data_IF_809348522157
#
_entry.id   IF_809348522157
#
_cell.length_a   1.000
_cell.length_b   1.000
_cell.length_c   1.000
_cell.angle_alpha   90.00
_cell.angle_beta   90.00
_cell.angle_gamma   90.00
#
_symmetry.space_group_name_H-M   'P 1'
#
loop_
_entity.id
_entity.type
_entity.pdbx_description
1 polymer ?
#
# COMPACT_ATOMS: atom_id res chain seq x y z
N UNK A 1 24.98 -12.08 -18.72
CA UNK A 1 23.73 -12.30 -17.98
C UNK A 1 23.17 -10.96 -17.10
N UNK A 2 22.42 -10.34 -17.54
CA UNK A 2 21.96 -9.51 -16.38
C UNK A 2 20.85 -10.09 -15.74
N UNK A 3 20.91 -9.88 -14.58
CA UNK A 3 20.14 -10.02 -13.28
C UNK A 3 18.50 -9.56 -13.39
N UNK A 4 17.91 -10.30 -13.99
CA UNK A 4 16.28 -9.18 -14.24
C UNK A 4 15.67 -8.63 -12.86
N UNK A 5 15.60 -8.83 -11.77
CA UNK A 5 15.54 -8.41 -10.82
C UNK A 5 16.28 -7.37 -10.04
N UNK A 6 16.36 -5.99 -10.08
CA UNK A 6 17.30 -5.07 -9.11
C UNK A 6 15.96 -4.34 -8.44
N UNK A 7 15.75 -5.01 -7.13
CA UNK A 7 14.93 -3.92 -6.08
C UNK A 7 16.09 -3.11 -5.88
N UNK A 8 15.68 -2.12 -5.50
CA UNK A 8 16.39 -0.69 -5.14
C UNK A 8 16.92 -1.15 -4.25
N UNK A 9 18.37 -0.94 -4.02
CA UNK A 9 19.14 -0.37 -2.71
C UNK A 9 18.33 0.39 -1.50
N UNK A 10 17.87 1.68 -2.40
CA UNK A 10 17.15 2.37 -1.93
C UNK A 10 15.79 2.26 -1.92
N UNK A 11 14.91 2.91 -1.42
CA UNK A 11 13.25 3.33 -2.30
C UNK A 11 13.38 4.23 -3.00
N UNK A 12 11.95 4.63 -4.07
CA UNK A 12 12.65 5.53 -4.45
C UNK A 12 11.20 6.45 -5.28
N UNK A 13 10.83 7.44 -4.99
CA UNK A 13 8.88 8.42 -5.51
C UNK A 13 9.63 8.24 -6.99
N UNK A 14 8.52 7.72 -7.94
CA UNK A 14 8.16 8.34 -9.22
C UNK A 14 6.71 8.69 -9.41
N UNK A 15 6.31 10.01 -9.93
CA UNK A 15 5.51 10.02 -10.30
C UNK A 15 4.77 8.95 -11.65
N UNK A 16 3.70 8.36 -10.88
CA UNK A 16 3.18 7.76 -12.44
C UNK A 16 2.06 8.27 -13.59
N UNK A 17 1.49 9.50 -12.46
CA UNK A 17 0.47 10.28 -13.16
C UNK A 17 0.36 11.64 -12.38
N UNK A 18 -0.42 12.58 -12.50
CA UNK A 18 -0.55 13.61 -11.24
C UNK A 18 -0.92 13.55 -10.39
N UNK A 19 -2.00 12.23 -10.36
CA UNK A 19 -2.75 11.79 -9.33
C UNK A 19 -2.27 10.60 -8.59
N UNK A 20 -0.65 10.01 -9.17
CA UNK A 20 -0.74 8.86 -8.28
C UNK A 20 0.68 8.53 -8.56
N UNK A 21 1.37 8.29 -7.30
CA UNK A 21 3.01 8.08 -7.00
C UNK A 21 2.89 6.82 -6.32
N UNK A 22 4.52 6.73 -7.51
CA UNK A 22 4.41 5.25 -6.95
C UNK A 22 5.82 4.84 -5.96
N UNK A 23 6.16 4.58 -4.86
CA UNK A 23 6.91 4.25 -3.74
C UNK A 23 7.55 3.08 -4.18
N UNK A 24 8.97 2.41 -4.99
CA UNK A 24 9.44 1.43 -5.03
C UNK A 24 10.45 1.08 -4.12
N UNK A 25 10.70 -0.07 -3.25
CA UNK A 25 11.31 -0.79 -2.44
C UNK A 25 12.05 -1.90 -2.84
N UNK A 26 12.60 -2.29 -2.03
CA UNK A 26 13.14 -3.87 -1.55
C UNK A 26 12.41 -4.56 -0.50
N UNK A 27 11.68 -5.35 -0.79
CA UNK A 27 10.90 -6.40 0.11
C UNK A 27 11.41 -6.85 1.29
N UNK A 28 10.99 -6.34 2.88
CA UNK A 28 11.10 -6.75 3.95
C UNK A 28 11.73 -7.92 4.05
N UNK A 29 10.55 -8.62 3.25
CA UNK A 29 10.42 -10.49 3.31
C UNK A 29 11.44 -11.11 2.31
N UNK A 30 12.12 -10.18 1.35
CA UNK A 30 13.00 -10.88 0.24
C UNK A 30 14.28 -10.41 0.21
N UNK A 31 14.74 -9.26 1.31
CA UNK A 31 15.88 -9.12 0.87
C UNK A 31 16.96 -9.43 0.01
N UNK A 32 17.36 -10.48 0.41
CA UNK A 32 18.57 -11.17 0.20
C UNK A 32 18.57 -11.84 -1.81
N UNK A 33 17.35 -11.82 -2.19
CA UNK A 33 17.29 -11.94 -3.46
C UNK A 33 16.61 -10.32 -4.12
N UNK A 34 16.46 -9.15 -3.54
CA UNK A 34 15.93 -8.14 -3.66
C UNK A 34 15.02 -8.32 -4.59
N UNK A 35 14.01 -8.74 -4.02
CA UNK A 35 12.38 -8.58 -4.33
C UNK A 35 12.27 -7.39 -4.32
N UNK A 36 11.31 -6.92 -6.02
CA UNK A 36 11.28 -5.42 -5.62
C UNK A 36 9.35 -5.39 -5.21
N UNK A 37 9.37 -4.35 -4.32
CA UNK A 37 8.00 -3.93 -4.28
C UNK A 37 6.93 -2.78 -4.50
N UNK A 38 6.28 -3.00 -4.57
CA UNK A 38 5.31 -1.45 -4.76
C UNK A 38 4.55 -0.80 -3.94
N UNK A 39 4.10 -0.06 -3.36
CA UNK A 39 3.41 1.09 -2.78
C UNK A 39 3.10 1.56 -3.32
N UNK A 40 2.05 2.58 -2.87
CA UNK A 40 1.50 3.85 -3.70
C UNK A 40 0.72 4.74 -2.89
N UNK A 41 0.87 6.14 -3.08
CA UNK A 41 0.05 7.57 -2.55
C UNK A 41 -1.04 8.12 -4.03
N UNK A 42 -2.07 7.95 -3.50
CA UNK A 42 -3.41 8.20 -4.48
C UNK A 42 -3.74 9.76 -3.95
N UNK A 43 -3.33 10.74 -4.77
CA UNK A 43 -3.75 12.53 -4.59
C UNK A 43 -4.52 12.93 -4.89
N UNK A 44 -5.52 13.18 -4.26
CA UNK A 44 -6.95 14.43 -4.60
C UNK A 44 -6.97 15.44 -3.53
N UNK A 45 -7.03 16.54 -4.41
CA UNK A 45 -7.58 17.78 -3.50
C UNK A 45 -6.99 18.22 -2.10
N UNK A 46 -5.22 18.21 -1.89
CA UNK A 46 -4.49 18.47 -1.30
C UNK A 46 -4.13 16.99 -0.56
N UNK A 47 -4.77 15.73 -0.48
CA UNK A 47 -5.14 15.05 0.60
C UNK A 47 -3.96 13.92 -0.37
N UNK A 48 -3.82 12.51 0.58
CA UNK A 48 -3.02 11.35 -0.02
C UNK A 48 -3.70 10.62 0.21
N UNK A 49 -3.99 9.05 0.11
CA UNK A 49 -4.42 7.41 0.07
C UNK A 49 -3.14 6.99 0.12
N UNK A 50 -2.80 6.47 1.08
CA UNK A 50 -1.91 5.87 1.05
C UNK A 50 -1.69 4.28 1.42
N UNK A 51 -0.95 3.60 0.48
CA UNK A 51 -1.37 2.06 0.04
C UNK A 51 0.07 1.34 0.05
N UNK A 52 -0.21 0.34 1.21
CA UNK A 52 1.13 -0.66 1.71
C UNK A 52 2.40 -0.06 2.19
N UNK A 53 2.45 1.63 2.58
CA UNK A 53 3.31 2.34 2.84
C UNK A 53 3.58 2.25 4.19
N UNK A 54 3.80 0.72 5.05
CA UNK A 54 3.73 0.72 6.26
C UNK A 54 5.23 0.23 6.83
N UNK A 55 6.02 0.35 6.18
CA UNK A 55 7.22 0.47 6.55
C UNK A 55 7.70 1.74 6.75
N UNK A 56 8.93 1.84 7.93
CA UNK A 56 9.45 3.23 8.11
C UNK A 56 10.24 3.93 7.26
N UNK A 57 11.11 3.16 6.18
CA UNK A 57 11.97 3.24 5.79
C UNK A 57 11.27 4.80 4.37
N UNK A 58 9.65 4.42 4.03
CA UNK A 58 9.05 5.07 3.31
C UNK A 58 8.47 6.27 4.21
N UNK A 59 8.42 6.25 5.66
CA UNK A 59 7.94 7.57 6.02
C UNK A 59 8.54 8.93 5.92
N UNK A 60 10.33 9.05 5.12
CA UNK A 60 10.69 10.57 4.34
C UNK A 60 9.69 10.97 3.29
N UNK A 61 9.40 9.91 2.19
CA UNK A 61 8.47 10.38 1.24
C UNK A 61 7.17 10.47 1.41
N UNK A 62 6.13 9.88 2.52
CA UNK A 62 4.98 10.61 2.95
C UNK A 62 5.44 12.04 3.22
N UNK A 63 6.29 12.38 4.26
CA UNK A 63 6.55 13.75 4.58
C UNK A 63 6.23 14.39 3.78
N UNK A 64 7.64 13.88 2.78
CA UNK A 64 8.05 14.77 1.31
C UNK A 64 6.52 15.24 0.76
N UNK A 65 5.77 14.08 0.54
CA UNK A 65 4.38 14.67 -0.12
C UNK A 65 3.64 15.54 0.75
N UNK A 66 3.62 15.60 2.21
CA UNK A 66 3.29 16.10 3.12
C UNK A 66 3.56 17.76 2.99
N UNK A 67 5.03 18.21 2.90
CA UNK A 67 5.73 19.33 2.50
C UNK A 67 5.40 19.38 1.15
N UNK A 68 5.02 18.71 0.47
CA UNK A 68 4.20 19.24 -1.21
C UNK A 68 2.88 19.60 -1.26
N UNK A 69 2.56 19.72 0.07
CA UNK A 69 1.11 20.19 0.19
C UNK A 69 -0.43 18.71 0.65
N UNK A 70 0.22 17.76 0.24
CA UNK A 70 -0.72 16.71 0.71
C UNK A 70 -0.94 16.16 1.99
N UNK A 71 -1.90 16.32 2.52
CA UNK A 71 -2.77 15.43 3.61
C UNK A 71 -2.67 14.17 3.59
N UNK A 72 -1.98 13.35 4.69
CA UNK A 72 -2.49 11.89 4.68
C UNK A 72 -3.88 11.65 4.97
N UNK A 73 -4.66 10.81 4.57
CA UNK A 73 -6.07 10.73 5.03
C UNK A 73 -6.82 9.28 5.62
N UNK A 74 -5.77 8.44 4.88
CA UNK A 74 -5.90 7.05 5.60
C UNK A 74 -4.76 5.99 4.96
N UNK A 75 -4.59 4.89 5.48
CA UNK A 75 -3.39 4.12 4.81
C UNK A 75 -3.74 2.78 4.45
N UNK A 76 -4.42 2.38 3.71
CA UNK A 76 -4.70 1.09 3.22
C UNK A 76 -3.83 -0.18 3.29
N UNK A 77 -4.30 -1.24 3.62
CA UNK A 77 -3.68 -2.62 3.71
C UNK A 77 -3.91 -3.73 2.67
N UNK A 78 -3.28 -4.09 1.67
CA UNK A 78 -4.11 -4.62 0.72
C UNK A 78 -4.43 -6.32 0.68
N UNK A 79 -3.49 -6.68 2.12
CA UNK A 79 -3.61 -7.87 2.93
C UNK A 79 -2.86 -8.17 4.07
N UNK A 80 -3.26 -9.16 4.60
CA UNK A 80 -2.22 -9.03 6.08
C UNK A 80 -0.75 -9.54 6.19
N UNK A 81 -0.39 -9.78 5.08
CA UNK A 81 0.84 -9.92 4.98
C UNK A 81 1.83 -8.99 5.26
N UNK A 82 1.20 -7.73 4.51
CA UNK A 82 1.76 -5.99 4.78
C UNK A 82 2.19 -5.97 6.29
N UNK A 83 0.48 -6.81 6.95
CA UNK A 83 1.03 -5.62 8.25
C UNK A 83 1.92 -6.68 9.17
N UNK A 84 2.40 -7.76 8.89
CA UNK A 84 3.14 -8.79 9.40
C UNK A 84 4.51 -8.43 9.44
N UNK A 85 5.15 -7.52 7.94
CA UNK A 85 6.19 -6.56 7.94
C UNK A 85 6.55 -5.99 7.73
N UNK A 86 5.31 -4.84 8.12
CA UNK A 86 5.91 -3.50 8.92
C UNK A 86 6.02 -3.19 9.94
N UNK A 87 7.21 -2.28 9.91
CA UNK A 87 7.57 -1.98 11.35
C UNK A 87 6.79 -0.73 11.79
N UNK A 88 6.12 0.01 10.50
CA UNK A 88 6.23 1.53 10.84
C UNK A 88 4.50 2.43 11.37
N UNK A 89 3.14 1.26 11.66
CA UNK A 89 2.13 1.22 11.46
C UNK A 89 1.81 2.04 12.57
N UNK A 90 2.45 1.86 13.84
CA UNK A 90 2.07 2.51 14.82
C UNK A 90 2.72 3.94 15.11
N UNK A 91 3.78 4.02 14.16
CA UNK A 91 4.29 5.40 14.46
C UNK A 91 3.56 5.92 12.63
N UNK A 92 3.70 5.69 11.79
CA UNK A 92 2.25 6.50 10.95
C UNK A 92 0.54 6.82 11.90
N UNK A 93 0.10 5.56 12.51
CA UNK A 93 -1.24 6.35 13.28
C UNK A 93 -0.64 7.43 14.17
N UNK A 94 0.33 7.41 15.17
CA UNK A 94 0.76 8.27 15.30
C UNK A 94 0.79 9.68 15.09
N UNK A 95 1.92 9.85 14.11
CA UNK A 95 2.10 11.22 13.31
C UNK A 95 0.91 11.81 13.06
N UNK A 96 0.46 10.62 11.88
CA UNK A 96 -0.65 11.40 11.17
C UNK A 96 -2.30 11.30 11.35
N UNK A 97 -2.55 10.74 12.48
CA UNK A 97 -3.45 10.06 13.39
C UNK A 97 -5.01 10.06 12.10
N UNK A 98 -4.32 9.03 11.15
CA UNK A 98 -5.23 8.59 10.41
C UNK A 98 -5.71 6.99 10.59
N UNK A 99 -7.11 6.57 9.86
CA UNK A 99 -7.45 5.37 10.04
C UNK A 99 -6.75 4.66 9.54
N UNK A 100 -6.22 3.00 10.18
CA UNK A 100 -5.67 2.15 9.22
C UNK A 100 -7.18 1.26 8.64
N UNK A 101 -6.77 1.14 7.43
CA UNK A 101 -7.71 0.55 6.72
C UNK A 101 -7.17 -1.42 6.53
N UNK A 102 -7.83 -2.33 6.58
CA UNK A 102 -7.58 -3.47 6.22
C UNK A 102 -9.03 -4.45 6.03
N UNK A 103 -8.87 -5.82 5.62
CA UNK A 103 -10.64 -6.24 5.09
C UNK A 103 -10.38 -6.82 6.49
N UNK A 104 -12.03 -6.76 7.21
CA UNK A 104 -11.99 -7.81 8.54
C UNK A 104 -11.97 -9.13 8.40
N UNK A 105 -11.50 -9.78 7.18
CA UNK A 105 -11.08 -11.14 7.78
C UNK A 105 -9.96 -11.18 7.81
N UNK A 106 -8.61 -10.39 7.07
CA UNK A 106 -7.39 -10.43 7.27
C UNK A 106 -6.60 -10.06 8.91
N UNK A 107 -7.87 -8.75 9.08
CA UNK A 107 -7.38 -8.33 10.37
C UNK A 107 -7.96 -8.76 11.72
N UNK A 108 -8.54 -9.81 11.43
CA UNK A 108 -8.86 -11.06 12.18
C UNK A 108 -7.72 -12.40 12.47
N UNK A 109 -6.44 -12.38 11.69
CA UNK A 109 -5.76 -13.22 11.64
C UNK A 109 -4.41 -12.99 12.51
N UNK A 110 -3.89 -13.38 13.17
CA UNK A 110 -2.56 -13.57 14.35
C UNK A 110 -1.95 -12.53 13.50
N UNK A 111 -1.35 -12.34 12.43
CA UNK A 111 -0.58 -11.50 11.78
C UNK A 111 -0.98 -10.21 11.63
N UNK A 112 -2.16 -9.96 11.75
CA UNK A 112 -3.10 -8.09 12.18
C UNK A 112 -3.17 -8.07 13.53
N UNK A 113 -3.55 -9.56 14.25
CA UNK A 113 -3.73 -9.56 15.48
C UNK A 113 -2.44 -8.94 16.76
N UNK A 114 -1.28 -9.26 15.99
CA UNK A 114 -0.03 -9.05 16.75
C UNK A 114 0.40 -7.72 17.01
N UNK A 115 -0.07 -6.38 15.63
CA UNK A 115 0.24 -5.33 15.36
C UNK A 115 -0.42 -4.69 17.29
N UNK A 116 -1.37 -5.16 17.48
CA UNK A 116 -1.96 -4.97 18.38
C UNK A 116 -3.15 -2.90 18.21
N UNK A 117 -3.40 -2.98 16.84
CA UNK A 117 -3.17 -1.79 15.97
C UNK A 117 -5.01 -2.08 15.60
N UNK A 118 -5.85 -1.03 15.77
CA UNK A 118 -7.49 -1.38 15.34
C UNK A 118 -7.34 -0.95 14.22
N UNK A 119 -8.06 -1.88 13.26
CA UNK A 119 -8.57 -1.41 11.58
C UNK A 119 -9.44 -1.52 11.71
N UNK A 120 -9.89 -0.69 10.18
CA UNK A 120 -11.29 -0.41 9.63
C UNK A 120 -11.62 -0.63 8.94
N UNK A 121 -12.87 -1.53 7.80
CA UNK A 121 -13.15 -2.12 6.70
C UNK A 121 -12.76 -1.38 5.53
N UNK A 122 -12.23 -1.25 4.75
CA UNK A 122 -12.27 -0.79 3.74
C UNK A 122 -13.28 -0.93 2.53
N UNK A 123 -14.58 -1.85 2.85
CA UNK A 123 -15.50 -1.57 1.35
C UNK A 123 -16.50 -0.57 1.85
N UNK A 124 -16.43 0.32 1.26
CA UNK A 124 -17.97 0.90 1.22
C UNK A 124 -17.11 2.56 2.39
N UNK A 125 -15.43 2.61 2.45
CA UNK A 125 -15.09 3.64 4.02
C UNK A 125 -15.15 4.91 3.20
N UNK A 126 -16.18 5.67 3.58
CA UNK A 126 -16.38 6.88 3.05
C UNK A 126 -14.58 7.76 3.11
N UNK A 127 -13.57 7.21 3.25
CA UNK A 127 -12.20 8.24 2.72
C UNK A 127 -11.98 7.52 1.19
N UNK A 128 -12.69 6.49 1.18
CA UNK A 128 -11.64 5.55 -0.53
C UNK A 128 -12.88 6.48 -1.41
N UNK A 129 -13.82 7.10 -1.18
CA UNK A 129 -14.91 7.67 -2.10
C UNK A 129 -14.24 8.85 -2.15
N UNK A 130 -13.64 9.39 -1.20
CA UNK A 130 -12.57 10.82 -1.91
C UNK A 130 -11.98 11.03 -2.72
N UNK A 131 -11.60 9.61 -3.19
CA UNK A 131 -10.62 9.50 -3.98
C UNK A 131 -10.78 8.90 -5.04
N UNK A 132 -12.45 8.81 -5.27
CA UNK A 132 -13.21 7.89 -6.37
C UNK A 132 -13.00 6.42 -6.55
N UNK A 133 -12.50 5.81 -5.64
CA UNK A 133 -11.42 4.85 -5.25
C UNK A 133 -12.53 3.71 -4.20
N UNK A 134 -12.41 2.29 -5.10
CA UNK A 134 -13.90 1.62 -4.34
C UNK A 134 -12.80 0.51 -3.97
N UNK A 135 -12.57 -0.42 -2.47
CA UNK A 135 -12.19 -1.49 -2.14
C UNK A 135 -13.18 -2.84 -2.43
N UNK A 136 -12.41 -4.22 -3.27
CA UNK A 136 -13.26 -4.98 -3.77
C UNK A 136 -12.05 -6.22 -3.12
N UNK A 137 -12.85 -6.96 -2.28
CA UNK A 137 -12.96 -8.11 -1.80
C UNK A 137 -12.30 -9.39 -2.99
N UNK A 138 -10.99 -9.35 -2.73
CA UNK A 138 -10.09 -10.45 -4.09
C UNK A 138 -9.24 -11.47 -3.36
N UNK A 139 -10.26 -12.45 -2.69
CA UNK A 139 -9.26 -14.00 -2.22
C UNK A 139 -8.36 -14.37 -2.97
N UNK A 140 -6.74 -14.60 -2.48
CA UNK A 140 -5.87 -15.21 -3.39
C UNK A 140 -4.70 -15.05 -2.95
N UNK A 141 -4.07 -14.05 -2.47
CA UNK A 141 -2.88 -14.30 -2.02
C UNK A 141 -3.07 -14.86 -0.19
N UNK A 142 -4.00 -13.96 0.11
CA UNK A 142 -4.88 -14.01 1.22
C UNK A 142 -6.63 -14.27 1.21
N UNK A 143 -6.57 -14.52 2.29
CA UNK A 143 -8.65 -14.18 2.42
C UNK A 143 -9.24 -13.63 2.39
N UNK A 144 -8.56 -12.44 2.79
CA UNK A 144 -8.83 -10.89 3.45
C UNK A 144 -8.58 -9.97 2.27
N UNK A 145 -7.59 -10.42 1.18
CA UNK A 145 -7.00 -9.67 -0.17
C UNK A 145 -7.78 -8.74 -0.53
N UNK A 146 -7.56 -7.76 -1.23
CA UNK A 146 -8.68 -6.65 -1.46
C UNK A 146 -7.99 -6.16 -2.77
N UNK A 147 -8.40 -6.07 -3.81
CA UNK A 147 -8.22 -4.94 -5.15
C UNK A 147 -8.58 -3.09 -4.98
N UNK A 148 -7.80 -2.52 -4.93
CA UNK A 148 -8.41 -0.73 -5.17
C UNK A 148 -8.54 -0.39 -6.95
N UNK A 149 -9.99 -0.16 -6.85
CA UNK A 149 -10.63 0.01 -8.28
C UNK A 149 -11.12 1.09 -8.26
N UNK A 150 -11.12 1.92 -9.55
CA UNK A 150 -11.62 3.03 -10.16
C UNK A 150 -11.47 3.36 -11.50
N UNK A 151 -12.54 3.42 -12.25
CA UNK A 151 -13.06 3.95 -13.45
C UNK A 151 -12.43 5.09 -13.64
N UNK A 152 -12.26 6.09 -12.73
CA UNK A 152 -11.96 7.44 -13.03
C UNK A 152 -10.38 7.57 -13.36
N UNK A 153 -10.38 8.48 -14.05
CA UNK A 153 -9.25 9.23 -14.77
C UNK A 153 -8.52 7.99 -15.46
N UNK A 154 -8.34 7.32 -16.03
CA UNK A 154 -7.99 6.69 -17.61
C UNK A 154 -7.63 5.15 -16.72
N UNK A 155 -8.94 4.58 -15.89
CA UNK A 155 -8.71 3.39 -14.98
C UNK A 155 -7.79 3.30 -14.14
N UNK A 156 -7.40 2.72 -12.92
CA UNK A 156 -7.07 2.08 -12.12
C UNK A 156 -7.08 0.66 -11.52
N UNK A 157 -6.60 -0.01 -11.36
CA UNK A 157 -6.64 -1.49 -10.24
C UNK A 157 -4.96 -1.74 -9.59
N UNK A 158 -4.98 -1.22 -8.40
CA UNK A 158 -4.23 -2.04 -7.78
C UNK A 158 -4.63 -3.21 -6.88
N UNK A 159 -3.32 -4.24 -7.11
CA UNK A 159 -3.68 -5.52 -7.17
C UNK A 159 -3.07 -5.93 -5.73
N UNK A 160 -2.23 -5.46 -5.22
CA UNK A 160 -1.07 -5.72 -4.01
C UNK A 160 -0.83 -7.02 -4.36
N UNK A 161 -0.35 -7.82 -4.29
CA UNK A 161 0.28 -9.41 -4.02
C UNK A 161 -0.80 -10.72 -4.92
N UNK A 162 -1.56 -9.80 -5.05
CA UNK A 162 -2.88 -10.65 -5.85
C UNK A 162 -3.05 -10.86 -6.98
N UNK A 163 -2.36 -10.15 -8.22
CA UNK A 163 -1.71 -10.39 -9.21
C UNK A 163 -0.68 -10.53 -9.36
N UNK A 164 -0.26 -11.89 -10.02
CA UNK A 164 1.09 -12.81 -10.82
C UNK A 164 1.37 -12.70 -11.93
N UNK A 165 2.36 -11.43 -12.21
CA UNK A 165 2.89 -11.94 -13.82
C UNK A 165 3.28 -13.16 -14.03
N UNK A 166 2.62 -13.95 -15.65
CA UNK A 166 3.23 -14.81 -15.85
C UNK A 166 4.31 -14.90 -16.84
N UNK A 167 5.97 -15.00 -16.36
CA UNK A 167 6.67 -14.88 -16.59
C UNK A 167 6.94 -15.86 -18.14
N UNK A 168 7.06 -15.47 -19.47
CA UNK A 168 7.52 -16.27 -20.38
C UNK A 168 8.64 -17.15 -20.08
N UNK A 169 8.76 -18.49 -19.74
CA UNK A 169 9.30 -19.44 -19.68
C UNK A 169 10.47 -19.51 -20.80
N UNK A 170 11.90 -19.51 -20.32
CA UNK A 170 12.49 -19.48 -21.49
C UNK A 170 12.96 -20.55 -22.27
#
# INVERSE_FOLDING_TARGET
MSNPFRGLSLPQMTHLRPNIVLIEHSDPGAEEIRLSTNTYALLNAGRMLLVDTNISSLLPFVRQLSDDGFSPSALVITHRHVVGLGDALSDIKTEFNIPLLLHPIDARHQQALASGLHFENPIGHRVLNRFSVEALLFPGQTAGSIVLYSTNNGGLLLTGDSATGTWPLP
#
